data_IF_829587077454
#
_entry.id   IF_829587077454
#
_cell.length_a   1.000
_cell.length_b   1.000
_cell.length_c   1.000
_cell.angle_alpha   90.00
_cell.angle_beta   90.00
_cell.angle_gamma   90.00
#
_symmetry.space_group_name_H-M   'P 1'
#
loop_
_entity.id
_entity.type
_entity.pdbx_description
1 polymer ?
#
# COMPACT_ATOMS: atom_id res chain seq x y z
N UNK A 1 0.57 -1.04 -29.10
CA UNK A 1 -0.12 -2.26 -28.32
C UNK A 1 -0.82 -2.25 -26.88
N UNK A 2 -0.70 -1.06 -26.46
CA UNK A 2 -1.57 -0.71 -25.10
C UNK A 2 -2.85 -1.12 -24.80
N UNK A 3 -3.57 -0.58 -26.29
CA UNK A 3 -5.57 -0.90 -26.34
C UNK A 3 -5.74 -2.23 -25.77
N UNK A 4 -5.06 -3.60 -26.40
CA UNK A 4 -4.80 -4.63 -26.35
C UNK A 4 -4.82 -5.61 -24.94
N UNK A 5 -3.93 -5.22 -23.78
CA UNK A 5 -3.96 -5.75 -23.09
C UNK A 5 -4.47 -4.30 -21.78
N UNK A 6 -5.89 -4.40 -21.18
CA UNK A 6 -6.10 -3.34 -20.46
C UNK A 6 -5.28 -3.16 -19.18
N UNK A 7 -4.63 -2.38 -19.22
CA UNK A 7 -4.00 -1.41 -17.85
C UNK A 7 -4.20 -2.24 -17.12
N UNK A 8 -3.21 -3.01 -16.32
CA UNK A 8 -3.57 -3.65 -15.02
C UNK A 8 -3.62 -2.91 -13.72
N UNK A 9 -4.89 -2.81 -13.48
CA UNK A 9 -5.38 -2.21 -12.34
C UNK A 9 -4.36 -2.19 -11.39
N UNK A 10 -4.17 -0.59 -10.63
CA UNK A 10 -3.42 -0.53 -9.47
C UNK A 10 -3.78 -1.64 -8.05
N UNK A 11 -3.03 -1.85 -7.40
CA UNK A 11 -3.25 -2.55 -5.95
C UNK A 11 -4.51 -1.71 -5.16
N UNK A 12 -4.38 -0.40 -5.73
CA UNK A 12 -5.58 0.77 -4.83
C UNK A 12 -6.70 0.56 -5.16
N UNK A 13 -6.79 0.83 -6.71
CA UNK A 13 -8.46 0.42 -7.70
C UNK A 13 -8.70 -0.89 -6.87
N UNK A 14 -7.46 -1.65 -7.16
CA UNK A 14 -8.45 -3.60 -7.49
C UNK A 14 -9.09 -3.53 -5.10
N UNK A 15 -8.08 -2.69 -5.00
CA UNK A 15 -8.82 -2.43 -3.12
C UNK A 15 -10.37 -1.98 -3.20
N UNK A 16 -10.48 -0.66 -3.87
CA UNK A 16 -11.75 0.19 -3.88
C UNK A 16 -12.42 -1.07 -5.06
N UNK A 17 -12.29 -1.63 -5.53
CA UNK A 17 -13.52 -2.52 -6.63
C UNK A 17 -13.74 -3.57 -5.51
N UNK A 18 -13.27 -4.20 -5.22
CA UNK A 18 -13.06 -5.21 -3.73
C UNK A 18 -14.69 -4.88 -2.96
N UNK A 19 -13.91 -3.67 -2.41
CA UNK A 19 -14.49 -2.98 -1.19
C UNK A 19 -16.19 -2.84 -1.63
N UNK A 20 -16.61 -2.41 -3.26
CA UNK A 20 -17.97 -2.32 -3.76
C UNK A 20 -18.64 -3.40 -3.98
N UNK A 21 -17.32 -4.64 -4.68
CA UNK A 21 -17.86 -5.96 -4.71
C UNK A 21 -19.01 -6.54 -3.40
N UNK A 22 -17.86 -6.63 -2.42
CA UNK A 22 -18.29 -7.26 -1.26
C UNK A 22 -19.98 -6.27 -0.57
N UNK A 23 -20.00 -4.79 -0.63
CA UNK A 23 -20.80 -3.86 -0.04
C UNK A 23 -21.84 -4.47 -0.41
N UNK A 24 -21.84 -4.40 -2.58
CA UNK A 24 -23.00 -5.08 -3.14
C UNK A 24 -23.51 -6.62 -2.94
N UNK A 25 -22.71 -7.45 -2.10
CA UNK A 25 -22.92 -8.90 -1.84
C UNK A 25 -23.48 -8.77 -0.71
N UNK A 26 -23.27 -7.89 0.36
CA UNK A 26 -23.81 -8.07 1.87
C UNK A 26 -25.35 -7.50 1.88
N UNK A 27 -25.65 -6.46 0.92
CA UNK A 27 -26.74 -5.86 0.63
C UNK A 27 -27.97 -6.94 0.07
N UNK A 28 -27.40 -7.77 -1.06
CA UNK A 28 -28.02 -8.55 -1.66
C UNK A 28 -28.24 -10.06 -0.80
N UNK A 29 -27.13 -10.08 -0.33
CA UNK A 29 -27.29 -11.19 0.59
C UNK A 29 -28.38 -10.69 1.76
N UNK A 30 -28.72 -9.62 2.69
CA UNK A 30 -29.75 -9.58 3.26
C UNK A 30 -31.28 -9.01 3.22
N UNK A 31 -31.46 -8.37 1.95
CA UNK A 31 -32.51 -8.62 1.27
C UNK A 31 -32.97 -10.39 0.71
N UNK A 32 -32.31 -11.07 0.84
CA UNK A 32 -32.42 -12.51 0.10
C UNK A 32 -33.21 -13.11 1.53
N UNK A 33 -32.32 -12.96 2.66
CA UNK A 33 -32.47 -13.21 4.10
C UNK A 33 -33.70 -12.93 4.16
N UNK A 34 -34.60 -11.30 4.29
CA UNK A 34 -35.42 -10.91 4.85
C UNK A 34 -36.59 -11.49 4.00
N UNK A 35 -36.54 -11.85 2.78
CA UNK A 35 -37.13 -12.76 1.74
C UNK A 35 -37.80 -14.10 2.52
N UNK A 36 -36.41 -14.90 3.09
CA UNK A 36 -36.43 -16.63 3.64
C UNK A 36 -37.65 -15.60 5.00
N UNK A 37 -37.31 -14.58 5.95
CA UNK A 37 -37.79 -14.67 7.23
C UNK A 37 -38.89 -13.91 6.68
N UNK A 38 -39.94 -13.94 6.05
CA UNK A 38 -40.98 -13.24 5.22
C UNK A 38 -41.76 -14.76 5.05
N UNK A 39 -40.58 -15.49 3.98
CA UNK A 39 -41.81 -16.49 4.23
C UNK A 39 -41.51 -17.59 4.54
N UNK A 40 -40.93 -17.67 5.85
CA UNK A 40 -41.03 -18.46 7.57
C UNK A 40 -42.34 -18.15 8.10
N UNK A 41 -42.43 -16.38 8.27
CA UNK A 41 -43.80 -16.33 9.10
C UNK A 41 -45.52 -17.06 8.40
N UNK A 42 -44.66 -16.57 6.92
CA UNK A 42 -46.03 -17.10 6.06
C UNK A 42 -46.19 -18.88 5.88
N UNK A 43 -45.20 -19.76 5.95
CA UNK A 43 -44.96 -20.87 6.29
C UNK A 43 -46.02 -21.64 7.31
N UNK A 44 -45.29 -20.25 8.45
CA UNK A 44 -45.84 -20.73 10.07
C UNK A 44 -47.29 -20.13 10.26
N UNK A 45 -47.96 -19.11 9.02
CA UNK A 45 -49.10 -19.19 9.41
C UNK A 45 -50.26 -20.42 8.42
N UNK A 46 -49.35 -20.63 7.38
CA UNK A 46 -50.30 -21.63 6.82
C UNK A 46 -50.42 -22.78 7.62
N UNK A 47 -48.81 -23.49 8.25
CA UNK A 47 -49.31 -24.57 8.96
C UNK A 47 -49.87 -24.55 10.22
N UNK A 48 -50.41 -23.36 10.83
CA UNK A 48 -51.54 -22.85 11.83
C UNK A 48 -52.97 -23.17 11.26
N UNK A 49 -52.91 -22.42 10.12
CA UNK A 49 -54.22 -22.50 9.11
C UNK A 49 -54.72 -24.28 8.94
N UNK A 50 -53.62 -24.69 8.21
CA UNK A 50 -54.07 -26.25 7.95
C UNK A 50 -54.07 -27.40 9.04
N UNK A 51 -53.51 -26.83 10.02
CA UNK A 51 -53.65 -27.76 11.17
C UNK A 51 -55.36 -27.67 12.14
N UNK A 52 -55.86 -26.55 11.76
CA UNK A 52 -57.11 -26.10 12.40
C UNK A 52 -57.94 -27.02 11.54
N UNK A 53 -57.66 -26.81 10.01
CA UNK A 53 -58.71 -27.67 9.07
C UNK A 53 -58.28 -29.77 9.15
N UNK A 54 -57.26 -29.67 9.88
CA UNK A 54 -57.29 -31.72 9.99
C UNK A 54 -56.36 -31.80 8.89
N UNK A 55 -55.74 -31.23 8.28
CA UNK A 55 -54.87 -31.71 7.41
C UNK A 55 -53.54 -31.66 7.53
N UNK A 56 -52.84 -32.57 8.43
CA UNK A 56 -51.97 -33.16 8.99
C UNK A 56 -50.89 -33.72 8.14
N UNK A 57 -51.63 -34.32 6.77
CA UNK A 57 -50.52 -34.65 6.05
C UNK A 57 -49.47 -33.28 5.17
N UNK A 58 -50.26 -32.30 4.93
CA UNK A 58 -49.79 -30.83 4.60
C UNK A 58 -49.33 -30.62 5.49
N UNK A 59 -49.23 -30.71 6.97
CA UNK A 59 -48.91 -29.69 8.10
C UNK A 59 -47.28 -30.59 8.43
N UNK A 60 -47.15 -31.63 7.73
CA UNK A 60 -45.86 -32.83 7.79
C UNK A 60 -44.84 -32.56 7.07
N UNK A 61 -45.56 -31.89 5.69
CA UNK A 61 -44.47 -31.48 4.41
C UNK A 61 -44.08 -29.90 5.17
N UNK A 62 -45.02 -29.24 5.21
CA UNK A 62 -44.89 -27.59 5.30
C UNK A 62 -43.06 -27.77 6.32
N UNK A 63 -44.27 -28.69 7.47
CA UNK A 63 -43.09 -28.10 8.93
C UNK A 63 -41.31 -28.64 8.25
N UNK A 64 -41.50 -29.73 7.47
CA UNK A 64 -40.26 -29.90 7.35
C UNK A 64 -39.53 -28.81 5.63
N UNK A 65 -40.15 -27.49 5.29
CA UNK A 65 -40.03 -26.67 4.52
C UNK A 65 -39.80 -26.01 5.67
N UNK A 66 -40.12 -25.63 6.53
CA UNK A 66 -39.72 -24.42 7.26
C UNK A 66 -38.82 -24.62 8.11
N UNK A 67 -38.07 -26.00 8.78
CA UNK A 67 -37.30 -26.22 9.26
C UNK A 67 -36.00 -26.05 7.99
N UNK A 68 -36.27 -26.22 6.84
CA UNK A 68 -35.41 -25.83 5.95
C UNK A 68 -35.39 -24.33 5.33
N UNK A 69 -36.15 -23.53 5.69
CA UNK A 69 -35.98 -22.08 5.67
C UNK A 69 -35.69 -21.57 7.29
N UNK A 70 -35.38 -22.04 8.09
CA UNK A 70 -34.63 -21.31 9.33
C UNK A 70 -33.31 -21.85 9.01
N UNK A 71 -32.96 -22.76 8.12
CA UNK A 71 -31.33 -23.13 8.04
C UNK A 71 -30.91 -22.44 7.45
N UNK A 72 -31.64 -21.70 5.92
CA UNK A 72 -31.11 -21.08 4.98
C UNK A 72 -30.77 -19.92 5.60
N UNK A 73 -32.22 -19.42 6.26
CA UNK A 73 -32.04 -17.91 6.96
C UNK A 73 -30.56 -18.04 8.03
N UNK A 74 -30.20 -18.89 8.30
CA UNK A 74 -29.05 -18.93 10.00
C UNK A 74 -27.90 -19.50 8.39
N UNK A 75 -27.73 -20.22 7.39
CA UNK A 75 -26.71 -19.96 6.10
C UNK A 75 -26.52 -18.45 5.73
N UNK A 76 -27.19 -17.79 5.66
CA UNK A 76 -27.35 -16.49 5.04
C UNK A 76 -26.84 -14.91 6.34
N UNK A 77 -27.50 -15.39 7.51
CA UNK A 77 -26.41 -14.79 8.58
C UNK A 77 -24.94 -15.17 8.79
N UNK A 78 -24.51 -16.85 8.55
CA UNK A 78 -22.84 -17.02 8.71
C UNK A 78 -22.13 -16.23 7.44
N UNK A 79 -23.19 -16.38 6.42
CA UNK A 79 -22.35 -15.87 5.32
C UNK A 79 -21.94 -14.06 4.74
N UNK A 80 -23.09 -13.71 5.49
CA UNK A 80 -23.07 -12.16 5.71
C UNK A 80 -21.66 -11.78 6.92
N UNK A 81 -21.99 -12.65 7.90
CA UNK A 81 -20.66 -12.52 8.34
C UNK A 81 -19.27 -12.84 7.94
N UNK A 82 -19.30 -13.70 7.19
CA UNK A 82 -17.86 -14.11 6.66
C UNK A 82 -17.65 -13.14 6.14
N UNK A 83 -18.52 -12.55 4.89
CA UNK A 83 -18.55 -11.29 3.83
C UNK A 83 -17.75 -10.06 4.36
N UNK A 84 -18.41 -9.85 5.69
CA UNK A 84 -18.04 -8.88 6.84
C UNK A 84 -16.65 -8.83 7.43
N UNK A 85 -16.42 -10.27 7.82
CA UNK A 85 -14.93 -10.22 8.33
C UNK A 85 -13.88 -10.08 7.18
N UNK A 86 -14.03 -10.55 5.72
CA UNK A 86 -12.84 -10.22 4.65
C UNK A 86 -13.13 -8.93 4.47
N UNK A 87 -14.21 -8.12 4.42
CA UNK A 87 -14.38 -6.47 4.59
C UNK A 87 -13.50 -5.77 5.37
N UNK A 88 -13.49 -6.00 6.65
CA UNK A 88 -12.57 -5.70 7.42
C UNK A 88 -11.29 -5.82 7.12
N UNK A 89 -10.84 -7.47 6.76
CA UNK A 89 -9.45 -7.10 6.45
C UNK A 89 -8.98 -6.30 5.22
N UNK A 90 -9.97 -6.30 4.62
CA UNK A 90 -9.58 -5.30 3.38
C UNK A 90 -9.21 -3.87 3.79
N UNK A 91 -10.02 -3.49 4.62
CA UNK A 91 -9.94 -2.48 5.17
C UNK A 91 -9.30 -1.85 5.82
N UNK A 92 -8.44 -2.88 6.37
CA UNK A 92 -6.95 -2.95 7.15
C UNK A 92 -5.73 -2.72 6.50
N UNK A 93 -6.03 -3.53 5.13
CA UNK A 93 -5.09 -3.24 4.25
C UNK A 93 -5.01 -2.20 3.61
N UNK A 94 -6.07 -1.43 3.50
CA UNK A 94 -6.09 0.04 2.59
C UNK A 94 -5.30 0.87 3.18
N UNK A 95 -5.63 0.44 5.14
CA UNK A 95 -4.67 1.74 6.11
C UNK A 95 -3.65 1.52 5.58
N UNK A 96 -2.99 -0.58 5.69
CA UNK A 96 -1.79 0.04 6.09
C UNK A 96 -0.64 0.13 4.43
N UNK A 97 -1.54 0.37 3.22
CA UNK A 97 -0.95 0.66 2.10
C UNK A 97 -0.90 2.41 1.90
N UNK A 98 -1.68 3.05 2.20
CA UNK A 98 -2.06 4.51 2.66
C UNK A 98 -0.97 4.78 3.68
N UNK A 99 -0.75 4.25 5.09
CA UNK A 99 0.42 4.27 5.99
C UNK A 99 1.84 4.40 5.16
N UNK A 100 2.06 2.85 4.17
CA UNK A 100 3.47 3.09 3.74
C UNK A 100 3.77 4.16 3.09
N UNK A 101 2.84 4.48 2.00
CA UNK A 101 2.97 5.71 0.81
C UNK A 101 3.06 7.10 1.80
N UNK A 102 2.31 7.19 3.17
CA UNK A 102 3.03 8.67 3.83
C UNK A 102 4.26 8.20 4.32
N UNK A 103 4.46 7.11 4.78
CA UNK A 103 5.84 6.64 5.35
C UNK A 103 7.18 6.83 4.19
N UNK A 104 6.91 6.80 3.10
CA UNK A 104 7.80 6.84 2.22
C UNK A 104 7.85 7.92 1.59
N UNK A 105 6.97 8.82 1.36
CA UNK A 105 6.58 10.68 1.25
C UNK A 105 7.73 10.98 2.52
N UNK A 106 7.59 10.46 4.08
CA UNK A 106 8.18 11.31 5.10
C UNK A 106 9.96 10.95 5.00
N UNK A 107 9.98 9.84 4.26
CA UNK A 107 11.46 9.00 4.29
C UNK A 107 12.44 9.88 3.09
N UNK A 108 11.67 10.19 2.04
CA UNK A 108 11.73 11.22 0.82
C UNK A 108 12.03 12.81 0.83
N UNK A 109 11.06 13.32 1.99
CA UNK A 109 11.50 14.21 2.42
C UNK A 109 12.31 14.17 3.35
N UNK A 110 13.08 13.39 4.23
CA UNK A 110 13.78 13.24 5.09
C UNK A 110 15.39 13.15 4.42
N UNK A 111 14.71 12.37 3.36
CA UNK A 111 16.48 12.22 2.42
C UNK A 111 16.80 14.00 1.96
N UNK A 112 15.76 14.02 1.58
CA UNK A 112 15.98 15.41 1.10
C UNK A 112 16.59 16.32 1.52
N UNK A 113 16.15 16.97 3.16
CA UNK A 113 16.76 17.68 3.96
C UNK A 113 17.67 16.79 4.54
N UNK A 114 18.35 15.91 4.45
CA UNK A 114 19.56 15.18 5.17
C UNK A 114 20.70 15.70 3.66
N UNK A 115 20.20 15.64 2.54
CA UNK A 115 20.90 16.04 1.57
C UNK A 115 21.21 17.64 1.84
N UNK A 116 20.89 18.06 1.54
CA UNK A 116 20.30 19.80 1.93
C UNK A 116 21.52 20.22 2.88
N UNK A 117 21.13 19.94 4.16
CA UNK A 117 21.98 19.79 5.45
C UNK A 117 23.56 18.98 5.05
N UNK A 118 23.79 18.48 4.37
CA UNK A 118 25.23 17.83 4.01
C UNK A 118 25.80 18.68 3.11
N UNK A 119 24.96 19.63 2.07
CA UNK A 119 25.20 20.52 0.67
C UNK A 119 25.70 21.80 1.91
N UNK A 120 24.84 22.10 2.87
CA UNK A 120 25.15 23.42 3.30
C UNK A 120 26.32 23.06 4.64
N UNK A 121 26.77 21.80 4.70
CA UNK A 121 27.85 21.24 5.38
C UNK A 121 29.48 21.41 4.83
N UNK A 122 29.03 21.23 3.42
CA UNK A 122 30.07 21.14 2.67
C UNK A 122 30.46 22.07 1.48
N UNK A 123 29.51 23.45 1.83
CA UNK A 123 28.74 24.38 0.53
C UNK A 123 30.17 25.88 1.05
N UNK A 124 30.93 25.86 1.95
CA UNK A 124 31.93 26.71 2.73
C UNK A 124 33.40 26.18 2.45
N UNK A 125 33.44 25.47 1.63
CA UNK A 125 35.43 25.15 1.27
C UNK A 125 35.55 25.57 -0.03
N UNK A 126 35.40 26.82 -0.43
CA UNK A 126 35.99 27.57 -2.14
C UNK A 126 37.02 28.62 -0.56
N UNK A 127 37.87 28.23 0.06
CA UNK A 127 38.93 28.72 0.62
C UNK A 127 39.87 28.80 -0.81
N UNK A 128 39.51 30.15 -1.02
CA UNK A 128 40.76 30.37 -2.05
C UNK A 128 42.05 30.26 -1.56
N UNK A 129 42.42 29.45 -1.50
CA UNK A 129 44.07 29.40 -0.76
C UNK A 129 44.60 29.96 -1.69
N UNK A 130 45.36 31.07 -2.19
CA UNK A 130 45.78 31.75 -2.33
C UNK A 130 47.29 31.49 -2.44
N UNK A 131 47.99 30.04 -2.91
CA UNK A 131 48.76 29.60 -3.50
C UNK A 131 50.27 30.76 -3.23
N UNK A 132 51.23 30.57 -1.95
CA UNK A 132 52.16 31.25 -2.17
C UNK A 132 53.11 31.21 -3.24
N UNK A 133 53.56 32.29 -3.99
CA UNK A 133 54.46 32.53 -4.90
C UNK A 133 55.57 31.47 -4.90
N UNK A 134 55.45 30.59 -5.94
CA UNK A 134 57.04 29.69 -6.01
C UNK A 134 58.23 30.47 -6.39
N UNK A 135 58.78 31.01 -5.37
CA UNK A 135 59.56 32.15 -6.49
C UNK A 135 60.78 30.35 -6.65
N UNK A 136 60.59 30.30 -7.58
CA UNK A 136 61.53 29.52 -7.91
C UNK A 136 63.00 30.14 -7.83
N UNK A 137 64.02 29.09 -7.39
CA UNK A 137 65.20 29.61 -6.93
C UNK A 137 66.13 29.10 -8.18
N UNK A 138 65.91 30.42 -8.38
CA UNK A 138 66.93 31.27 -8.83
C UNK A 138 67.95 30.82 -8.04
N UNK A 139 69.06 30.27 -7.76
CA UNK A 139 70.24 30.26 -8.37
C UNK A 139 70.86 28.52 -7.70
N UNK A 140 70.93 27.46 -8.25
CA UNK A 140 71.88 26.36 -7.96
C UNK A 140 72.41 26.12 -8.74
N UNK A 141 71.87 26.02 -10.14
CA UNK A 141 72.56 25.92 -11.17
C UNK A 141 73.42 26.52 -11.98
N UNK A 142 73.08 27.77 -11.92
CA UNK A 142 73.98 28.83 -12.13
C UNK A 142 75.28 29.21 -11.39
N UNK A 143 75.10 28.72 -9.66
CA UNK A 143 76.48 28.71 -8.93
C UNK A 143 77.57 27.97 -9.37
N UNK A 144 76.87 26.85 -9.78
CA UNK A 144 77.95 25.50 -10.23
C UNK A 144 78.39 26.07 -11.45
N UNK A 145 78.17 26.87 -12.19
CA UNK A 145 78.76 27.10 -13.56
C UNK A 145 79.63 28.13 -13.27
N UNK A 146 78.93 29.36 -12.29
CA UNK A 146 80.01 30.56 -11.96
C UNK A 146 81.44 29.72 -11.35
N UNK A 147 81.04 29.03 -10.57
CA UNK A 147 82.55 28.54 -9.96
C UNK A 147 83.38 27.83 -10.98
N UNK A 148 83.06 27.19 -11.66
CA UNK A 148 83.95 26.84 -12.70
C UNK A 148 84.60 27.19 -13.38
N UNK A 149 84.23 28.73 -13.95
CA UNK A 149 84.61 29.85 -14.44
C UNK A 149 86.07 30.17 -13.81
N UNK A 150 85.74 30.51 -12.40
CA UNK A 150 87.01 30.72 -11.51
C UNK A 150 88.23 30.09 -11.27
N UNK A 151 87.93 28.52 -11.13
CA UNK A 151 89.16 27.67 -11.23
C UNK A 151 90.05 27.16 -12.57
N UNK A 152 89.72 28.24 -13.44
CA UNK A 152 90.51 27.99 -14.75
C UNK A 152 91.24 29.47 -15.39
N UNK A 153 91.23 30.40 -14.38
CA UNK A 153 91.95 31.61 -14.32
C UNK A 153 93.17 31.90 -13.22
N UNK A 154 93.65 30.44 -12.78
CA UNK A 154 94.91 31.08 -11.39
C UNK A 154 95.88 30.01 -12.16
N UNK A 155 96.31 29.86 -13.86
CA UNK A 155 97.37 28.95 -14.20
C UNK A 155 98.37 30.05 -15.34
N UNK A 156 98.67 30.88 -14.41
CA UNK A 156 99.93 31.42 -14.98
C UNK A 156 100.95 31.08 -13.59
#
# INVERSE_FOLDING_TARGET
MDFLFGKRKTPEEMLRQNQRALTRAMRDLDRERQRLEQQEKKIIADIKKMAKQGQMDAVKIMAKDLVRTRHYVKKFIMMRANIQAVSLKIQTLKSNNSMAQAMKGIMDMKEEMMNDAIDDAMGDEDDEEERPPVHRGQTLRDDWEESRADANLGRC
#
